data_IF_128150892351
#
_entry.id   IF_128150892351
#
_cell.length_a   1.000
_cell.length_b   1.000
_cell.length_c   1.000
_cell.angle_alpha   90.00
_cell.angle_beta   90.00
_cell.angle_gamma   90.00
#
_symmetry.space_group_name_H-M   'P 1'
#
loop_
_entity.id
_entity.type
_entity.pdbx_description
1 polymer ?
#
# COMPACT_ATOMS: atom_id res chain seq x y z
N UNK A 1 2.52 13.75 -5.47
CA UNK A 1 1.68 12.55 -5.38
C UNK A 1 0.28 12.16 -5.38
N UNK A 2 -0.63 11.39 -6.45
CA UNK A 2 -1.56 10.90 -6.28
C UNK A 2 -1.66 9.56 -5.97
N UNK A 3 -2.48 9.13 -5.31
CA UNK A 3 -2.57 7.34 -4.89
C UNK A 3 -4.12 7.35 -5.43
N UNK A 4 -4.39 6.11 -5.83
CA UNK A 4 -5.91 6.08 -6.59
C UNK A 4 -6.02 4.29 -6.30
N UNK A 5 -6.95 4.25 -5.32
CA UNK A 5 -7.32 3.00 -4.62
C UNK A 5 -8.71 2.72 -5.47
N UNK A 6 -8.48 1.09 -5.54
CA UNK A 6 -9.99 0.54 -6.37
C UNK A 6 -9.45 -1.02 -5.51
N UNK A 7 -10.98 -1.22 -5.25
CA UNK A 7 -11.54 -2.29 -4.60
C UNK A 7 -11.30 -3.41 -5.51
N UNK A 8 -11.01 -4.69 -5.76
CA UNK A 8 -10.48 -5.51 -6.58
C UNK A 8 -11.33 -7.10 -6.48
N UNK A 9 -11.82 -7.79 -6.55
CA UNK A 9 -12.29 -9.15 -6.16
C UNK A 9 -10.87 -9.67 -5.33
N UNK A 10 -11.41 -10.09 -4.12
CA UNK A 10 -10.23 -10.22 -2.81
C UNK A 10 -9.38 -9.28 -2.49
N UNK A 11 -9.45 -7.93 -2.79
CA UNK A 11 -9.07 -7.03 -2.02
C UNK A 11 -8.72 -5.87 -2.61
N UNK A 12 -7.39 -5.20 -3.09
CA UNK A 12 -7.53 -3.55 -3.04
C UNK A 12 -6.09 -3.72 -4.43
N UNK A 13 -6.72 -3.23 -4.73
CA UNK A 13 -5.49 -2.80 -5.93
C UNK A 13 -5.26 -1.24 -5.82
N UNK A 14 -4.12 -0.17 -5.54
CA UNK A 14 -3.76 0.82 -5.54
C UNK A 14 -2.38 1.54 -6.66
N UNK A 15 -3.01 2.14 -7.00
CA UNK A 15 -2.06 3.23 -7.97
C UNK A 15 -1.31 4.22 -7.76
N UNK A 16 -0.13 4.63 -7.54
CA UNK A 16 1.13 5.60 -6.82
C UNK A 16 1.54 6.24 -8.34
N UNK A 17 1.07 7.36 -7.87
CA UNK A 17 1.99 8.57 -8.97
C UNK A 17 2.93 8.89 -8.54
N UNK A 18 4.10 9.49 -8.71
CA UNK A 18 5.56 9.67 -8.34
C UNK A 18 6.53 9.19 -7.40
N UNK A 19 5.88 7.79 -7.43
CA UNK A 19 6.71 6.58 -6.51
C UNK A 19 7.11 5.57 -7.10
N UNK A 20 8.71 5.23 -6.92
CA UNK A 20 8.65 4.35 -7.97
C UNK A 20 8.68 2.84 -7.33
N UNK A 21 8.95 1.78 -7.56
CA UNK A 21 8.32 0.32 -7.26
C UNK A 21 9.30 -0.09 -6.34
N UNK A 22 10.56 0.42 -6.61
CA UNK A 22 11.94 0.57 -5.19
C UNK A 22 11.52 0.65 -4.10
N UNK A 23 10.85 2.62 -4.22
CA UNK A 23 10.55 2.88 -2.94
C UNK A 23 9.49 2.34 -2.43
N UNK A 24 8.61 1.87 -2.93
CA UNK A 24 7.48 1.26 -2.52
C UNK A 24 7.66 0.21 -2.23
N UNK A 25 8.60 -1.12 -2.28
CA UNK A 25 8.79 -2.17 -1.70
C UNK A 25 9.41 -1.94 -0.49
N UNK A 26 10.51 -1.19 -0.51
CA UNK A 26 11.40 -0.70 0.99
C UNK A 26 10.55 -0.58 1.50
N UNK A 27 9.19 0.39 1.49
CA UNK A 27 8.26 0.88 2.42
C UNK A 27 6.82 -0.43 2.91
N UNK A 28 6.81 -1.03 1.94
CA UNK A 28 6.09 -2.21 2.36
C UNK A 28 7.05 -3.31 3.43
N UNK A 29 8.21 -3.60 2.77
CA UNK A 29 8.99 -4.83 3.71
C UNK A 29 9.57 -3.81 5.06
N UNK A 30 9.45 -2.62 5.27
CA UNK A 30 9.19 -2.20 6.59
C UNK A 30 8.08 -2.20 7.03
N UNK A 31 6.81 -2.40 6.87
CA UNK A 31 5.76 -2.65 7.31
C UNK A 31 5.67 -3.85 7.76
N UNK A 32 5.62 -4.77 6.85
CA UNK A 32 5.55 -5.99 6.82
C UNK A 32 7.25 -6.41 8.08
N UNK A 33 8.04 -6.45 8.35
CA UNK A 33 8.79 -6.50 9.59
C UNK A 33 8.28 -5.51 10.55
N UNK A 34 7.16 -4.87 10.47
CA UNK A 34 7.11 -4.29 11.76
C UNK A 34 7.67 -2.90 12.04
N UNK A 35 8.77 -2.28 11.10
CA UNK A 35 9.32 -0.99 10.99
C UNK A 35 9.11 0.12 10.91
N UNK A 36 7.33 -0.03 10.41
CA UNK A 36 6.50 0.95 9.14
C UNK A 36 6.66 2.29 10.09
N UNK A 37 7.22 3.52 9.91
CA UNK A 37 7.20 4.80 10.63
C UNK A 37 5.39 4.92 10.41
N UNK A 38 4.51 4.65 9.38
CA UNK A 38 3.48 4.55 9.39
C UNK A 38 2.32 3.71 10.32
N UNK A 39 0.84 4.00 10.16
CA UNK A 39 0.08 3.49 10.73
C UNK A 39 -0.11 2.04 10.04
N UNK A 40 0.55 0.80 10.20
CA UNK A 40 -0.17 0.16 9.64
C UNK A 40 -0.51 -0.54 10.89
N UNK A 41 -1.79 -0.67 10.62
CA UNK A 41 -3.15 -1.93 11.60
C UNK A 41 -2.48 -3.14 11.50
N UNK A 42 -2.18 -3.74 12.40
CA UNK A 42 -1.78 -5.18 12.36
C UNK A 42 -2.85 -6.04 12.26
N UNK A 43 -3.87 -5.82 12.46
CA UNK A 43 -5.73 -6.60 12.02
C UNK A 43 -5.63 -6.83 10.72
N UNK A 44 -5.52 -5.49 9.95
CA UNK A 44 -5.25 -5.48 8.63
C UNK A 44 -4.17 -6.10 8.08
N UNK A 45 -2.96 -5.87 8.71
CA UNK A 45 -1.82 -6.52 8.02
C UNK A 45 -1.81 -8.68 8.18
N UNK A 46 -2.32 -9.04 8.87
CA UNK A 46 -3.15 -10.33 9.17
C UNK A 46 -4.08 -10.55 8.23
N UNK A 47 -4.76 -9.72 8.00
CA UNK A 47 -5.88 -10.42 6.38
C UNK A 47 -5.16 -10.08 5.10
N UNK A 48 -4.42 -9.38 4.64
CA UNK A 48 -2.91 -9.31 3.88
C UNK A 48 -2.55 -10.97 3.64
N UNK A 49 -3.09 -11.73 2.19
CA UNK A 49 -1.94 -12.88 1.90
C UNK A 49 -0.91 -12.67 0.95
N UNK A 50 -1.06 -11.43 0.32
CA UNK A 50 0.10 -11.46 -0.78
C UNK A 50 0.27 -9.88 -0.71
N UNK A 51 1.25 -9.27 -1.36
CA UNK A 51 1.47 -7.51 -2.27
C UNK A 51 2.00 -8.00 -2.86
N UNK A 52 1.28 -7.67 -4.16
CA UNK A 52 2.39 -7.59 -5.79
C UNK A 52 2.68 -6.01 -6.04
N UNK A 53 3.78 -5.55 -6.39
CA UNK A 53 4.05 -4.48 -6.82
C UNK A 53 4.22 -5.00 -8.20
N UNK A 54 3.99 -3.72 -9.21
CA UNK A 54 4.26 -3.50 -10.47
C UNK A 54 4.39 -2.34 -10.92
N UNK A 55 5.40 -1.96 -11.65
CA UNK A 55 5.59 -1.02 -12.40
C UNK A 55 4.73 -0.69 -13.33
N UNK A 56 4.33 0.29 -13.19
CA UNK A 56 3.41 1.00 -13.96
C UNK A 56 4.18 2.34 -15.00
N UNK A 57 3.49 2.69 -16.19
CA UNK A 57 3.82 3.68 -17.21
C UNK A 57 4.06 5.21 -16.27
N UNK A 58 2.98 5.63 -15.25
CA UNK A 58 3.11 6.66 -14.46
C UNK A 58 3.60 6.65 -13.48
N UNK A 59 3.84 5.21 -13.00
CA UNK A 59 4.65 5.35 -11.11
C UNK A 59 4.21 3.51 -11.03
N UNK A 60 3.66 3.64 -10.04
CA UNK A 60 3.86 2.03 -9.51
C UNK A 60 2.65 1.52 -8.88
N UNK A 61 1.85 0.30 -9.27
CA UNK A 61 1.03 -0.63 -9.27
C UNK A 61 1.13 -0.96 -7.95
N UNK A 62 0.58 -1.06 -6.65
CA UNK A 62 0.30 -1.92 -5.68
C UNK A 62 -1.53 -3.34 -5.98
N UNK A 63 -1.04 -3.88 -6.12
CA UNK A 63 -1.82 -5.01 -5.94
C UNK A 63 -2.29 -5.88 -4.15
N UNK A 64 -2.59 -5.95 -3.82
CA UNK A 64 -3.00 -6.68 -2.08
C UNK A 64 -4.41 -6.83 -2.37
N UNK A 65 -3.64 -8.49 -1.42
CA UNK A 65 -4.66 -9.29 -1.91
C UNK A 65 -4.87 -10.44 -0.52
N UNK A 66 -6.09 -10.36 -0.27
CA UNK A 66 -6.58 -10.64 1.13
C UNK A 66 -8.09 -10.34 1.73
N UNK A 67 -8.15 -10.44 2.58
CA UNK A 67 -9.98 -10.04 3.49
C UNK A 67 -9.37 -8.29 3.97
N UNK A 68 -9.44 -7.89 2.97
CA UNK A 68 -9.34 -5.86 2.83
C UNK A 68 -9.95 -5.12 2.12
N UNK A 69 -10.26 -4.34 2.41
CA UNK A 69 -11.21 -2.70 1.10
C UNK A 69 -10.22 -1.85 1.24
N UNK A 70 -10.68 -1.44 0.22
CA UNK A 70 -10.08 -0.20 -0.13
C UNK A 70 -10.45 1.24 0.67
N UNK A 71 -11.46 0.80 1.13
CA UNK A 71 -11.52 2.34 2.29
C UNK A 71 -11.27 2.08 3.39
N UNK A 72 -10.52 1.51 3.63
CA UNK A 72 -9.30 1.15 5.14
C UNK A 72 -7.90 0.97 4.72
N UNK A 73 -7.34 0.77 3.42
CA UNK A 73 -6.44 0.46 2.54
C UNK A 73 -5.74 1.72 2.64
N UNK A 74 -6.80 2.32 1.68
CA UNK A 74 -6.18 4.01 0.99
C UNK A 74 -5.82 5.08 2.27
N UNK A 75 -6.45 5.17 3.00
CA UNK A 75 -5.74 5.77 4.37
C UNK A 75 -4.78 5.50 4.69
N UNK A 76 -4.16 4.25 5.02
CA UNK A 76 -3.16 3.68 5.39
C UNK A 76 -2.18 3.69 4.35
N UNK A 77 -2.47 3.02 3.46
CA UNK A 77 -1.54 3.84 2.12
C UNK A 77 -1.05 5.26 2.31
N UNK A 78 -1.65 6.46 2.17
CA UNK A 78 -2.01 7.51 1.75
C UNK A 78 -0.86 7.71 2.82
N UNK A 79 -1.17 7.81 4.30
CA UNK A 79 -0.03 7.90 5.61
C UNK A 79 0.85 7.54 5.38
N UNK A 80 1.12 6.79 5.24
CA UNK A 80 2.81 5.73 4.66
C UNK A 80 3.48 6.08 3.59
N UNK A 81 2.95 6.32 2.49
CA UNK A 81 3.63 6.70 1.41
C UNK A 81 4.04 8.15 1.54
N UNK A 82 3.02 9.35 1.49
CA UNK A 82 3.16 10.78 2.10
C UNK A 82 3.98 10.86 3.01
N UNK A 83 4.15 9.99 4.05
CA UNK A 83 4.85 10.55 5.05
C UNK A 83 3.44 11.12 5.62
N UNK A 84 3.05 11.05 6.72
CA UNK A 84 2.05 11.70 7.56
C UNK A 84 3.29 12.80 8.11
N UNK A 85 2.45 13.99 7.79
CA UNK A 85 3.32 15.15 7.49
C UNK A 85 2.97 15.89 9.38
N UNK A 86 3.81 15.57 10.12
CA UNK A 86 4.26 16.29 11.54
C UNK A 86 5.16 17.09 11.52
#
# INVERSE_FOLDING_TARGET
>A
MKIKTVNQTNGVKAFITGLSVEELSTKIEACQSGECTCACDPEIMQKIESIDLLAAEEGSAITIIGDVDAKTLAPMIQECLTGGSK
#
